data_IF_848422443377
#
_entry.id   IF_848422443377
#
_cell.length_a   1.000
_cell.length_b   1.000
_cell.length_c   1.000
_cell.angle_alpha   90.00
_cell.angle_beta   90.00
_cell.angle_gamma   90.00
#
_symmetry.space_group_name_H-M   'P 1'
#
loop_
_entity.id
_entity.type
_entity.pdbx_description
1 polymer ?
#
# COMPACT_ATOMS: atom_id res chain seq x y z
N UNK A 1 74.82 -12.87 37.38
CA UNK A 1 74.19 -14.65 36.98
C UNK A 1 72.78 -14.38 36.20
N UNK A 2 72.52 -14.68 35.12
CA UNK A 2 71.87 -14.33 34.12
C UNK A 2 70.35 -14.10 34.06
N UNK A 3 69.65 -13.90 33.19
CA UNK A 3 67.84 -13.79 32.65
C UNK A 3 67.31 -12.70 32.44
N UNK A 4 66.90 -11.95 31.53
CA UNK A 4 66.64 -12.35 30.13
C UNK A 4 64.99 -12.12 30.09
N UNK A 5 64.34 -11.17 29.20
CA UNK A 5 62.72 -11.28 28.66
C UNK A 5 62.15 -10.81 29.60
N UNK A 6 60.96 -10.24 29.03
CA UNK A 6 60.16 -9.40 27.36
C UNK A 6 59.46 -8.31 27.20
N UNK A 7 59.80 -7.89 26.44
CA UNK A 7 59.33 -6.54 25.55
C UNK A 7 57.50 -6.90 25.75
N UNK A 8 57.13 -5.88 26.44
CA UNK A 8 55.52 -5.94 26.37
C UNK A 8 54.93 -4.56 25.19
N UNK A 9 55.10 -5.50 23.93
CA UNK A 9 54.34 -4.57 22.70
C UNK A 9 53.26 -4.31 22.65
N UNK A 10 52.96 -3.05 23.13
CA UNK A 10 51.18 -2.67 22.67
C UNK A 10 50.72 -3.09 21.37
N UNK A 11 49.62 -3.83 21.34
CA UNK A 11 49.03 -4.52 20.44
C UNK A 11 48.12 -2.95 20.47
N UNK A 12 48.29 -2.25 19.08
CA UNK A 12 47.41 -1.53 18.50
C UNK A 12 46.21 -2.79 17.88
N UNK A 13 45.00 -2.12 18.82
CA UNK A 13 44.00 -2.76 18.11
C UNK A 13 43.23 -1.52 16.82
N UNK A 14 43.32 -2.19 15.58
CA UNK A 14 42.78 -1.74 14.30
C UNK A 14 41.26 -1.75 14.14
N UNK A 15 40.68 -0.91 14.18
CA UNK A 15 39.44 -0.63 13.79
C UNK A 15 38.82 -1.38 12.84
N UNK A 16 38.08 -2.52 13.43
CA UNK A 16 36.81 -3.36 12.65
C UNK A 16 36.10 -2.06 11.35
N UNK A 17 36.21 -2.74 10.03
CA UNK A 17 35.65 -2.05 9.14
C UNK A 17 34.05 -2.47 9.64
N UNK A 18 33.46 -1.28 9.71
CA UNK A 18 31.89 -1.76 9.51
C UNK A 18 31.65 -1.56 8.09
N UNK A 19 30.98 -2.62 7.63
CA UNK A 19 30.37 -3.03 6.21
C UNK A 19 29.15 -2.48 6.10
N UNK A 20 29.13 -1.06 5.56
CA UNK A 20 27.69 -0.47 5.43
C UNK A 20 26.67 -2.10 4.60
N UNK A 21 25.98 -2.37 6.03
CA UNK A 21 25.15 -3.62 5.25
C UNK A 21 23.59 -2.04 4.07
N UNK A 22 24.12 -2.84 2.91
CA UNK A 22 23.05 -2.20 1.41
C UNK A 22 21.35 -2.76 2.30
N UNK A 23 21.12 -2.23 2.21
CA UNK A 23 19.40 -2.23 2.33
C UNK A 23 19.33 -2.86 1.78
N UNK A 24 19.07 -4.25 1.76
CA UNK A 24 18.39 -5.20 0.68
C UNK A 24 16.68 -4.39 0.63
N UNK A 25 16.16 -4.38 -0.61
CA UNK A 25 14.81 -3.50 -0.85
C UNK A 25 14.09 -5.14 -1.46
N UNK A 26 13.65 -6.04 0.12
CA UNK A 26 12.83 -7.06 -0.61
C UNK A 26 12.02 -6.66 -1.89
N UNK A 27 11.93 -7.03 -2.59
CA UNK A 27 10.48 -6.80 -3.39
C UNK A 27 9.83 -8.03 -2.79
N UNK A 28 8.32 -7.55 -2.51
CA UNK A 28 7.75 -8.58 -2.07
C UNK A 28 7.69 -9.90 -3.01
N UNK A 29 7.87 -10.84 -2.99
CA UNK A 29 8.17 -11.82 -4.39
C UNK A 29 6.83 -11.99 -4.09
N UNK A 30 5.97 -11.76 -5.85
CA UNK A 30 4.84 -12.21 -6.07
C UNK A 30 4.10 -11.17 -6.55
N UNK A 31 4.04 -9.74 -7.13
CA UNK A 31 3.57 -9.03 -7.34
C UNK A 31 4.50 -8.29 -8.53
N UNK A 32 3.54 -8.82 -10.02
CA UNK A 32 3.91 -8.29 -11.07
C UNK A 32 4.98 -6.56 -11.73
N UNK A 33 5.44 -6.47 -12.57
CA UNK A 33 6.13 -4.93 -12.65
C UNK A 33 4.94 -4.11 -13.05
N UNK A 34 4.37 -2.55 -12.22
CA UNK A 34 3.83 -1.39 -12.62
C UNK A 34 4.10 -1.15 -14.27
N UNK A 35 3.19 -0.55 -14.88
CA UNK A 35 2.70 0.03 -16.29
C UNK A 35 2.37 1.39 -16.39
N UNK A 36 2.97 2.49 -16.60
CA UNK A 36 2.36 3.62 -16.23
C UNK A 36 1.46 4.02 -17.70
N UNK A 37 0.11 4.47 -17.60
CA UNK A 37 -0.91 4.70 -18.61
C UNK A 37 -1.37 5.75 -18.81
N UNK A 38 -1.53 7.08 -19.40
CA UNK A 38 -2.29 7.91 -20.11
C UNK A 38 -3.62 8.39 -19.08
N UNK A 39 -4.42 7.53 -19.08
CA UNK A 39 -5.47 7.96 -18.73
C UNK A 39 -6.04 6.07 -17.91
N UNK A 40 -6.72 6.95 -16.66
CA UNK A 40 -7.13 5.52 -15.77
C UNK A 40 -8.52 4.60 -16.34
N UNK A 41 -8.26 3.11 -16.25
CA UNK A 41 -9.08 2.56 -16.79
C UNK A 41 -10.49 2.93 -16.25
N UNK A 42 -11.76 2.23 -16.76
CA UNK A 42 -12.93 2.54 -16.14
C UNK A 42 -12.89 1.36 -14.67
N UNK A 43 -11.97 -0.10 -14.68
CA UNK A 43 -11.71 -0.75 -13.65
C UNK A 43 -10.38 -0.95 -14.17
N UNK A 44 -10.28 -1.07 -12.60
CA UNK A 44 -8.61 -1.94 -12.08
C UNK A 44 -8.65 -3.72 -11.92
N UNK A 45 -10.04 -3.90 -11.98
CA UNK A 45 -10.01 -5.48 -11.89
C UNK A 45 -9.89 -6.21 -13.08
N UNK A 46 -9.77 -7.67 -12.71
CA UNK A 46 -9.48 -8.38 -13.54
C UNK A 46 -10.65 -8.88 -14.42
N UNK A 47 -10.49 -9.18 -16.06
CA UNK A 47 -11.16 -9.74 -16.72
C UNK A 47 -12.16 -11.02 -16.22
N UNK A 48 -13.07 -11.41 -16.45
CA UNK A 48 -13.98 -12.52 -16.22
C UNK A 48 -14.23 -12.66 -14.81
N UNK A 49 -13.32 -13.04 -14.04
CA UNK A 49 -13.31 -13.48 -12.55
C UNK A 49 -14.04 -12.35 -11.54
N UNK A 50 -13.46 -10.97 -11.69
CA UNK A 50 -13.97 -9.80 -11.13
C UNK A 50 -14.65 -8.83 -11.79
N UNK A 51 -15.42 -8.87 -12.43
CA UNK A 51 -16.59 -8.10 -13.62
C UNK A 51 -16.92 -6.84 -13.11
N UNK A 52 -15.95 -5.14 -13.75
CA UNK A 52 -16.86 -4.09 -13.62
C UNK A 52 -18.38 -4.76 -13.78
N UNK A 53 -19.49 -3.71 -12.46
CA UNK A 53 -20.60 -3.86 -12.62
C UNK A 53 -21.36 -4.76 -11.79
N UNK A 54 -20.65 -6.30 -12.01
CA UNK A 54 -21.61 -7.10 -10.46
C UNK A 54 -21.46 -7.06 -9.44
N UNK A 55 -22.67 -6.30 -8.88
CA UNK A 55 -23.38 -6.01 -7.45
C UNK A 55 -23.60 -7.09 -6.68
N UNK A 56 -22.96 -8.43 -7.07
CA UNK A 56 -22.88 -9.52 -6.50
C UNK A 56 -21.69 -10.23 -5.66
N UNK A 57 -20.51 -9.39 -6.86
CA UNK A 57 -19.17 -9.74 -6.60
C UNK A 57 -18.34 -8.58 -5.28
N UNK A 58 -18.06 -8.63 -4.34
CA UNK A 58 -17.31 -7.54 -3.37
C UNK A 58 -16.01 -7.26 -4.13
N UNK A 59 -15.16 -7.67 -4.47
CA UNK A 59 -14.44 -6.71 -5.03
C UNK A 59 -15.27 -5.91 -5.77
N UNK A 60 -15.64 -6.05 -6.95
CA UNK A 60 -16.25 -5.12 -7.73
C UNK A 60 -17.31 -3.83 -6.90
N UNK A 61 -17.49 -4.12 -6.22
CA UNK A 61 -18.66 -3.51 -4.79
C UNK A 61 -17.72 -2.49 -4.59
N UNK A 62 -16.71 -2.74 -3.85
CA UNK A 62 -15.56 -2.40 -3.34
C UNK A 62 -14.52 -1.31 -4.09
N UNK A 63 -14.32 -1.70 -5.29
CA UNK A 63 -13.46 -0.80 -6.20
C UNK A 63 -14.58 0.43 -6.86
N UNK A 64 -15.88 -0.20 -6.71
CA UNK A 64 -16.38 0.94 -7.45
C UNK A 64 -16.59 2.18 -6.18
N UNK A 65 -16.87 1.99 -4.89
CA UNK A 65 -16.63 2.28 -3.76
C UNK A 65 -15.84 3.62 -3.60
N UNK A 66 -14.61 2.53 -3.58
CA UNK A 66 -13.27 3.47 -3.38
C UNK A 66 -13.11 4.69 -4.50
N UNK A 67 -13.12 4.39 -5.60
CA UNK A 67 -13.03 5.14 -6.93
C UNK A 67 -14.14 6.50 -6.63
N UNK A 68 -15.75 6.35 -6.40
CA UNK A 68 -15.94 7.27 -6.40
C UNK A 68 -15.84 8.37 -5.14
N UNK A 69 -15.02 7.69 -4.10
CA UNK A 69 -14.72 8.35 -3.11
C UNK A 69 -14.03 9.04 -3.36
N UNK A 70 -13.07 8.90 -4.12
CA UNK A 70 -11.91 9.36 -4.76
C UNK A 70 -12.11 10.45 -5.29
N UNK A 71 -13.21 10.08 -6.69
CA UNK A 71 -13.78 11.54 -7.33
C UNK A 71 -14.41 12.91 -6.18
N UNK A 72 -14.71 12.26 -5.47
CA UNK A 72 -16.15 13.09 -4.76
C UNK A 72 -14.62 13.98 -3.69
N UNK A 73 -13.93 13.08 -2.82
CA UNK A 73 -13.04 14.11 -2.23
C UNK A 73 -11.89 14.89 -3.24
N UNK A 74 -11.42 14.34 -4.38
CA UNK A 74 -10.81 15.38 -5.27
C UNK A 74 -11.86 16.61 -5.81
N UNK A 75 -12.85 16.55 -6.08
CA UNK A 75 -13.43 17.52 -6.50
C UNK A 75 -13.69 18.31 -5.27
N UNK A 76 -14.19 17.61 -3.86
CA UNK A 76 -14.69 18.68 -2.65
C UNK A 76 -12.99 20.03 -2.61
N UNK A 77 -11.81 18.74 -2.56
CA UNK A 77 -10.57 19.54 -1.97
C UNK A 77 -10.49 20.21 -3.40
N UNK A 78 -10.52 20.44 -4.40
CA UNK A 78 -10.09 21.49 -5.39
C UNK A 78 -10.77 22.21 -5.89
N UNK A 79 -12.65 22.28 -5.49
CA UNK A 79 -13.04 23.48 -5.58
C UNK A 79 -12.64 24.20 -4.17
N UNK A 80 -12.08 23.68 -2.85
CA UNK A 80 -11.69 24.11 -2.24
C UNK A 80 -10.59 25.36 -1.76
N UNK A 81 -9.66 24.18 -2.67
CA UNK A 81 -8.46 25.08 -2.84
C UNK A 81 -8.22 26.16 -4.20
N UNK A 82 -8.95 25.59 -5.41
CA UNK A 82 -8.98 26.60 -6.43
C UNK A 82 -8.12 25.82 -7.09
N UNK A 83 -7.00 24.64 -7.08
CA UNK A 83 -6.38 23.98 -8.27
C UNK A 83 -6.51 22.55 -8.66
N UNK A 84 -6.79 22.03 -9.06
CA UNK A 84 -6.99 20.57 -9.62
C UNK A 84 -5.97 19.92 -9.15
N UNK A 85 -6.34 18.50 -8.90
CA UNK A 85 -5.49 17.45 -8.60
C UNK A 85 -4.60 16.51 -10.03
N UNK A 86 -3.40 16.92 -10.11
CA UNK A 86 -2.72 15.75 -11.02
C UNK A 86 -3.06 14.46 -10.88
N UNK A 87 -2.95 13.43 -12.19
CA UNK A 87 -4.00 12.43 -11.40
C UNK A 87 -2.37 11.85 -12.39
N UNK A 88 -1.75 10.52 -12.00
CA UNK A 88 -1.11 9.51 -12.40
C UNK A 88 -1.38 7.92 -12.13
N UNK A 89 -1.90 7.33 -13.74
CA UNK A 89 -2.65 6.24 -13.72
C UNK A 89 -1.72 4.63 -13.81
N UNK A 90 -1.98 4.13 -12.98
CA UNK A 90 -0.83 2.52 -13.78
C UNK A 90 -1.58 1.22 -13.36
N UNK A 91 -1.06 0.51 -14.26
CA UNK A 91 -1.55 -0.84 -14.32
C UNK A 91 -0.89 -2.00 -14.25
N UNK A 92 -0.84 -3.29 -13.83
CA UNK A 92 -0.31 -4.48 -14.19
C UNK A 92 -1.10 -5.65 -14.92
N UNK A 93 0.11 -6.15 -15.65
CA UNK A 93 -0.31 -7.34 -16.38
C UNK A 93 -1.01 -8.48 -16.25
N UNK A 94 -1.40 -9.08 -15.17
CA UNK A 94 -2.31 -10.07 -14.21
C UNK A 94 -3.19 -9.39 -13.67
N UNK A 95 -3.58 -7.63 -14.12
CA UNK A 95 -4.75 -7.29 -13.39
C UNK A 95 -4.08 -6.63 -12.42
N UNK A 96 -5.19 -5.79 -11.76
CA UNK A 96 -5.08 -4.56 -11.04
C UNK A 96 -4.24 -3.32 -11.48
N UNK A 97 -3.96 -2.27 -10.33
CA UNK A 97 -3.36 -1.10 -11.10
C UNK A 97 -3.52 -0.23 -9.64
N UNK A 98 -3.14 1.12 -10.04
CA UNK A 98 -3.39 2.53 -9.26
C UNK A 98 -3.74 3.41 -10.12
N UNK A 99 -4.60 4.68 -9.29
CA UNK A 99 -4.77 5.73 -9.56
C UNK A 99 -4.38 6.90 -8.55
N UNK A 100 -3.20 7.45 -8.77
CA UNK A 100 -2.69 8.46 -7.50
C UNK A 100 -3.07 10.57 -8.06
N UNK A 101 -3.83 10.89 -7.06
CA UNK A 101 -3.87 11.46 -7.17
C UNK A 101 -3.40 12.97 -6.72
N UNK A 102 -2.70 13.77 -6.76
CA UNK A 102 -1.68 14.72 -5.87
C UNK A 102 -2.13 16.19 -6.19
N UNK A 103 -2.45 16.83 -5.25
CA UNK A 103 -2.50 18.61 -5.17
C UNK A 103 -1.05 18.77 -4.64
N UNK A 104 -0.20 19.63 -5.29
CA UNK A 104 0.78 20.43 -4.86
C UNK A 104 0.90 22.00 -4.76
N UNK A 105 1.52 22.49 -3.79
CA UNK A 105 1.42 23.69 -3.83
C UNK A 105 0.37 24.63 -4.14
N UNK A 106 -0.60 24.20 -2.94
CA UNK A 106 -1.68 24.69 -3.32
C UNK A 106 -2.44 26.18 -2.53
N UNK A 107 -3.84 26.42 -2.94
CA UNK A 107 -3.81 27.38 -2.15
C UNK A 107 -4.39 27.36 -0.60
N UNK A 108 -5.04 26.39 -0.13
CA UNK A 108 -4.97 25.84 0.96
C UNK A 108 -3.68 24.88 1.51
N UNK A 109 -3.75 23.48 0.39
CA UNK A 109 -3.13 22.51 1.03
C UNK A 109 -1.74 22.11 0.37
N UNK A 110 -0.81 22.83 1.01
CA UNK A 110 0.54 22.32 0.74
C UNK A 110 0.93 21.28 0.20
N UNK A 111 0.44 20.19 0.41
CA UNK A 111 0.22 18.55 -0.49
C UNK A 111 -1.10 18.18 -0.10
N UNK A 112 -1.70 17.84 -0.86
CA UNK A 112 -2.72 16.34 -0.47
C UNK A 112 -2.09 15.24 -1.77
N UNK A 113 -2.70 14.31 -1.32
CA UNK A 113 -2.53 12.86 -1.76
C UNK A 113 -3.46 12.13 -1.91
N UNK A 114 -4.89 11.70 -2.93
CA UNK A 114 -5.25 10.58 -2.67
C UNK A 114 -5.35 9.32 -3.32
N UNK A 115 -4.69 8.37 -2.82
CA UNK A 115 -4.62 7.17 -4.02
C UNK A 115 -5.75 5.97 -3.76
N UNK A 116 -5.87 5.43 -5.12
CA UNK A 116 -6.89 4.38 -5.18
C UNK A 116 -5.68 3.30 -5.50
N UNK A 117 -6.00 1.84 -4.80
CA UNK A 117 -4.97 0.64 -5.47
C UNK A 117 -5.73 -0.69 -5.57
N UNK A 118 -5.84 -0.98 -6.38
CA UNK A 118 -6.52 -2.87 -6.79
C UNK A 118 -4.84 -3.57 -6.86
N UNK A 119 -5.02 -4.99 -6.18
CA UNK A 119 -3.36 -5.34 -6.10
C UNK A 119 -4.19 -6.88 -6.11
N UNK A 120 -3.52 -7.84 -6.96
CA UNK A 120 -3.27 -9.38 -7.51
C UNK A 120 -2.21 -9.41 -7.00
N UNK A 121 -2.34 -10.86 -5.95
CA UNK A 121 -0.77 -11.07 -5.63
C UNK A 121 -1.03 -13.13 -5.27
N UNK A 122 0.34 -13.42 -5.03
CA UNK A 122 0.62 -14.85 -4.45
C UNK A 122 1.20 -14.64 -3.24
N UNK A 123 0.47 -15.02 -2.11
CA UNK A 123 1.41 -15.21 -0.71
C UNK A 123 1.51 -16.36 0.01
N UNK A 124 2.72 -16.53 0.59
CA UNK A 124 3.25 -17.68 1.31
C UNK A 124 2.30 -17.75 2.44
N UNK A 125 2.19 -18.97 2.81
CA UNK A 125 1.54 -19.43 3.65
C UNK A 125 2.03 -19.09 4.76
N UNK A 126 3.22 -18.51 5.18
CA UNK A 126 2.93 -17.95 6.50
C UNK A 126 3.00 -16.13 6.63
N UNK A 127 2.68 -15.59 5.54
CA UNK A 127 2.33 -14.44 5.82
C UNK A 127 0.63 -14.35 5.75
N UNK A 128 -0.02 -15.48 5.16
CA UNK A 128 -1.37 -16.08 5.37
C UNK A 128 -1.63 -16.04 6.59
N UNK A 129 -0.86 -16.94 7.59
CA UNK A 129 -0.92 -17.13 9.05
C UNK A 129 -0.93 -16.05 10.33
N UNK A 130 0.04 -15.29 9.54
CA UNK A 130 0.32 -13.95 10.63
C UNK A 130 -1.42 -12.90 10.16
N UNK A 131 -1.79 -12.96 9.19
CA UNK A 131 -2.66 -11.97 8.76
C UNK A 131 -3.84 -12.94 9.59
N UNK A 132 -4.68 -13.89 8.98
CA UNK A 132 -5.74 -14.32 10.14
C UNK A 132 -5.52 -15.46 11.13
N UNK A 133 -4.46 -15.48 11.59
CA UNK A 133 -4.13 -16.03 13.18
C UNK A 133 -4.44 -17.48 12.89
N UNK A 134 -4.48 -18.05 11.90
CA UNK A 134 -5.09 -19.67 11.41
C UNK A 134 -3.80 -20.33 12.02
N UNK A 135 -3.83 -22.06 12.38
CA UNK A 135 -2.77 -22.41 12.03
C UNK A 135 -2.70 -23.67 11.47
N UNK A 136 -1.84 -23.69 10.37
CA UNK A 136 -2.17 -24.54 9.02
C UNK A 136 -1.00 -25.23 8.17
N UNK A 137 -0.55 -26.07 7.64
CA UNK A 137 0.50 -26.50 7.13
C UNK A 137 0.07 -27.12 5.94
N UNK A 138 -0.27 -25.82 5.41
CA UNK A 138 -0.19 -25.40 3.65
C UNK A 138 0.96 -25.43 3.08
N UNK A 139 1.60 -25.58 2.10
CA UNK A 139 2.61 -25.05 1.73
C UNK A 139 2.39 -24.30 -0.10
N UNK A 140 1.57 -23.99 0.18
CA UNK A 140 0.98 -23.86 -1.32
C UNK A 140 0.77 -22.39 -1.74
N UNK A 141 1.56 -21.03 -2.23
CA UNK A 141 1.11 -19.96 -2.26
C UNK A 141 -0.47 -20.40 -2.46
N UNK A 142 -0.81 -19.26 -1.88
CA UNK A 142 -2.16 -18.45 -1.57
C UNK A 142 -3.02 -17.70 -2.18
N UNK A 143 -3.32 -17.48 -3.37
CA UNK A 143 -3.98 -16.05 -4.42
C UNK A 143 -4.63 -14.97 -3.27
N UNK A 144 -4.46 -13.76 -3.58
CA UNK A 144 -5.52 -12.62 -2.92
C UNK A 144 -5.56 -11.75 -3.73
N UNK A 145 -6.54 -10.67 -3.18
CA UNK A 145 -6.90 -9.57 -3.80
C UNK A 145 -6.51 -8.83 -2.20
N UNK A 146 -6.53 -7.69 -2.93
CA UNK A 146 -6.38 -6.21 -2.10
C UNK A 146 -6.87 -5.32 -2.85
N UNK A 147 -7.94 -3.96 -2.33
CA UNK A 147 -8.19 -3.13 -3.03
C UNK A 147 -7.93 -2.03 -1.64
N UNK A 148 -7.86 -0.30 -1.91
CA UNK A 148 -8.31 0.24 -1.16
C UNK A 148 -7.77 2.01 -1.24
N UNK A 149 -8.25 2.64 -0.64
CA UNK A 149 -8.52 4.15 -1.13
C UNK A 149 -6.76 4.54 0.61
N UNK A 150 -6.10 5.43 0.21
CA UNK A 150 -5.64 6.01 0.93
C UNK A 150 -5.28 7.89 0.86
N UNK A 151 -5.34 8.36 1.81
CA UNK A 151 -5.28 9.65 1.61
C UNK A 151 -3.84 10.67 3.02
N UNK A 152 -2.99 11.60 2.62
CA UNK A 152 -2.59 12.22 3.68
C UNK A 152 -2.49 13.68 3.07
N UNK A 153 -3.86 14.94 3.22
CA UNK A 153 -3.66 16.09 3.14
C UNK A 153 -2.89 16.91 4.65
N UNK A 154 -2.32 17.91 3.57
CA UNK A 154 -1.25 19.00 4.94
C UNK A 154 -2.05 20.10 4.10
N UNK A 155 -2.52 20.73 5.16
CA UNK A 155 -2.83 22.08 5.05
C UNK A 155 -1.94 22.94 5.36
N UNK A 156 -1.51 24.48 4.64
CA UNK A 156 -0.76 25.36 4.57
C UNK A 156 -0.93 25.98 6.15
N UNK A 157 -2.37 26.48 6.38
CA UNK A 157 -2.61 27.14 7.56
C UNK A 157 -2.35 26.40 8.86
N UNK A 158 -1.86 26.44 9.84
CA UNK A 158 -1.11 25.46 10.77
C UNK A 158 -2.75 25.31 12.01
N UNK A 159 -3.20 26.39 12.02
CA UNK A 159 -5.22 26.28 12.65
C UNK A 159 -5.50 25.33 11.85
N UNK A 160 -5.19 24.66 10.85
CA UNK A 160 -6.30 23.16 9.86
C UNK A 160 -5.50 22.00 10.26
N UNK A 161 -6.19 20.97 10.58
CA UNK A 161 -5.22 19.59 11.31
C UNK A 161 -4.86 18.93 9.78
N UNK A 162 -3.92 18.47 9.31
CA UNK A 162 -3.16 17.54 8.38
C UNK A 162 -4.34 16.37 8.88
N UNK A 163 -5.17 15.98 7.47
CA UNK A 163 -6.07 14.37 8.30
C UNK A 163 -5.05 13.16 7.15
N UNK A 164 -5.47 12.06 7.75
CA UNK A 164 -4.88 10.62 7.10
C UNK A 164 -6.24 10.01 7.51
N UNK A 165 -6.27 9.12 6.37
CA UNK A 165 -7.37 8.03 6.28
C UNK A 165 -6.90 7.03 5.42
N UNK A 166 -6.96 5.83 5.33
CA UNK A 166 -7.20 4.72 4.94
C UNK A 166 -8.25 3.31 4.93
N UNK A 167 -8.82 3.20 3.67
CA UNK A 167 -9.75 2.30 3.69
C UNK A 167 -9.99 0.96 3.19
N UNK A 168 -8.98 -0.15 3.01
CA UNK A 168 -8.51 -1.37 2.48
C UNK A 168 -10.00 -2.69 2.60
N UNK A 169 -10.11 -3.26 1.74
CA UNK A 169 -10.45 -4.53 1.43
C UNK A 169 -9.51 -5.80 1.11
N UNK A 170 -9.64 -6.61 1.57
CA UNK A 170 -8.36 -7.78 1.36
C UNK A 170 -9.36 -9.22 1.58
N UNK A 171 -9.15 -9.94 0.53
CA UNK A 171 -9.61 -11.45 0.41
C UNK A 171 -8.57 -12.33 -0.18
N UNK A 172 -8.58 -13.80 0.38
CA UNK A 172 -7.69 -15.18 -0.18
C UNK A 172 -8.57 -15.60 -0.94
N UNK A 173 -8.07 -16.09 -2.26
CA UNK A 173 -9.02 -16.91 -3.32
C UNK A 173 -9.03 -18.71 -2.46
N UNK A 174 -10.28 -19.35 -2.32
CA UNK A 174 -10.76 -20.02 -1.87
C UNK A 174 -10.01 -21.18 -2.46
N UNK A 175 -9.53 -22.47 -2.24
CA UNK A 175 -8.92 -23.64 -2.50
C UNK A 175 -9.46 -24.28 -3.36
N UNK A 176 -8.57 -24.60 -4.48
CA UNK A 176 -8.79 -25.20 -5.69
C UNK A 176 -9.72 -26.21 -5.88
N UNK A 177 -11.25 -26.22 -6.66
CA UNK A 177 -11.96 -27.00 -5.87
C UNK A 177 -13.06 -26.46 -5.36
N UNK A 178 -13.02 -25.91 -4.33
CA UNK A 178 -14.28 -25.07 -3.75
C UNK A 178 -15.05 -24.13 -4.36
N UNK A 179 -16.07 -24.13 -4.62
CA UNK A 179 -16.85 -23.21 -5.40
C UNK A 179 -17.67 -22.16 -4.34
N UNK A 180 -17.80 -21.17 -3.99
CA UNK A 180 -18.55 -20.17 -3.72
C UNK A 180 -18.12 -18.93 -3.02
N UNK A 181 -16.83 -18.78 -1.96
CA UNK A 181 -16.96 -17.81 -1.17
C UNK A 181 -15.41 -17.60 -1.08
N UNK A 182 -14.91 -16.79 -0.55
CA UNK A 182 -13.08 -16.14 -0.20
C UNK A 182 -13.22 -17.29 0.64
N UNK A 183 -11.43 -17.97 0.76
CA UNK A 183 -10.83 -18.55 1.96
C UNK A 183 -11.07 -17.60 3.47
N UNK A 184 -10.84 -16.53 3.08
CA UNK A 184 -10.59 -15.28 4.04
C UNK A 184 -10.83 -14.16 3.28
N UNK A 185 -11.34 -13.21 4.43
CA UNK A 185 -11.38 -11.60 3.90
C UNK A 185 -11.45 -10.67 5.17
N UNK A 186 -11.67 -9.44 5.01
CA UNK A 186 -11.30 -8.56 6.37
C UNK A 186 -11.43 -7.31 5.53
N UNK A 187 -11.76 -6.01 6.43
CA UNK A 187 -11.73 -4.88 5.92
C UNK A 187 -10.84 -4.66 6.97
N UNK A 188 -10.13 -3.23 6.25
CA UNK A 188 -9.63 -2.39 7.69
C UNK A 188 -9.44 -0.83 7.38
N UNK A 189 -9.55 -0.12 8.34
CA UNK A 189 -9.36 1.28 8.15
C UNK A 189 -9.29 2.04 9.15
N UNK A 190 -9.60 3.38 8.95
CA UNK A 190 -8.97 4.43 9.82
C UNK A 190 -9.06 6.11 9.51
N UNK A 191 -9.52 6.96 9.91
CA UNK A 191 -9.55 8.48 9.49
C UNK A 191 -8.43 9.32 10.99
N UNK A 192 -7.99 9.64 10.98
CA UNK A 192 -7.48 10.21 11.87
C UNK A 192 -6.61 11.86 11.67
N UNK A 193 -6.73 12.58 12.65
CA UNK A 193 -6.27 14.07 12.87
C UNK A 193 -5.42 14.38 12.93
N UNK A 194 -4.13 15.07 12.89
CA UNK A 194 -3.18 15.53 13.11
C UNK A 194 -2.88 16.82 13.51
N UNK A 195 -3.11 17.68 14.72
CA UNK A 195 -3.72 18.83 14.46
C UNK A 195 -2.17 19.67 15.00
N UNK A 196 -1.70 20.50 14.40
CA UNK A 196 -0.45 21.38 15.00
C UNK A 196 -0.95 22.26 16.53
N UNK A 197 -2.29 22.66 16.44
CA UNK A 197 -3.03 22.82 17.61
C UNK A 197 -4.46 22.59 18.10
N UNK A 198 -4.52 22.05 19.43
CA UNK A 198 -5.55 21.46 19.73
C UNK A 198 -6.93 22.23 20.04
N UNK A 199 -8.21 22.42 19.30
CA UNK A 199 -9.29 22.94 19.34
C UNK A 199 -10.32 22.57 20.41
#
# INVERSE_FOLDING_TARGET
SAARVGGGGRRAVKPASVKAMRGVRAAAQGIETEVRIDQAPMTLLREGADEAGDDSNMRARFERMIRAAQDEICNAISELDGKPFHEDAWTRPGGGGGISRVLQDGNVFEKAGVNVSVVYGQMPPEAYRAATGEAGESKEMIPFFAAGISSVMHPHNPMAPTVHFNYRYFETDAPKGAAGAPRAWWFGGGTDLTPSYIF
#
